data_IF_067759399675
#
_entry.id   IF_067759399675
#
_cell.length_a   1.000
_cell.length_b   1.000
_cell.length_c   1.000
_cell.angle_alpha   90.00
_cell.angle_beta   90.00
_cell.angle_gamma   90.00
#
_symmetry.space_group_name_H-M   'P 1'
#
loop_
_entity.id
_entity.type
_entity.pdbx_description
1 polymer ?
#
# COMPACT_ATOMS: atom_id res chain seq x y z
N UNK A 1 -26.34 7.91 -1.83
CA UNK A 1 -24.92 7.99 -2.47
C UNK A 1 -24.05 7.19 -3.60
N UNK A 2 -23.40 7.48 -4.16
CA UNK A 2 -23.26 6.15 -5.00
C UNK A 2 -21.99 5.89 -4.73
N UNK A 3 -22.26 4.12 -4.67
CA UNK A 3 -20.71 3.68 -4.28
C UNK A 3 -20.76 2.38 -5.69
N UNK A 4 -19.38 1.80 -5.33
CA UNK A 4 -19.03 0.72 -5.80
C UNK A 4 -18.71 -0.66 -4.89
N UNK A 5 -20.21 -1.31 -5.02
CA UNK A 5 -20.70 -2.61 -4.48
C UNK A 5 -20.22 -3.63 -4.61
N UNK A 6 -19.47 -4.36 -3.78
CA UNK A 6 -18.82 -5.85 -3.84
C UNK A 6 -20.15 -6.78 -3.48
N UNK A 7 -21.13 -7.36 -4.79
CA UNK A 7 -21.75 -7.84 -4.05
C UNK A 7 -22.00 -9.75 -4.09
N UNK A 8 -20.77 -10.09 -4.46
CA UNK A 8 -20.28 -11.47 -4.22
C UNK A 8 -19.32 -11.12 -5.19
N UNK A 9 -18.38 -12.98 -5.10
CA UNK A 9 -16.63 -13.05 -5.42
C UNK A 9 -17.30 -12.84 -7.34
N UNK A 10 -16.40 -11.81 -7.43
CA UNK A 10 -16.41 -11.35 -9.36
C UNK A 10 -17.62 -10.55 -9.36
N UNK A 11 -18.32 -9.85 -8.32
CA UNK A 11 -19.74 -8.96 -8.74
C UNK A 11 -19.36 -8.08 -7.87
N UNK A 12 -19.00 -6.42 -9.02
CA UNK A 12 -19.03 -5.79 -8.71
C UNK A 12 -20.07 -4.25 -9.48
N UNK A 13 -20.35 -4.02 -8.31
CA UNK A 13 -21.73 -2.92 -9.48
C UNK A 13 -21.56 -1.40 -9.15
N UNK A 14 -21.75 -0.72 -9.30
CA UNK A 14 -21.79 0.85 -9.17
C UNK A 14 -23.40 1.06 -8.82
N UNK A 15 -23.88 1.98 -7.47
CA UNK A 15 -24.99 1.64 -7.16
C UNK A 15 -25.37 2.96 -6.37
N UNK A 16 -27.01 3.36 -6.42
CA UNK A 16 -27.02 4.49 -5.05
C UNK A 16 -27.37 3.50 -3.88
N UNK A 17 -26.34 3.63 -2.96
CA UNK A 17 -26.78 3.25 -1.28
C UNK A 17 -26.99 4.36 -0.33
N UNK A 18 -27.57 4.05 0.68
CA UNK A 18 -27.58 5.13 1.50
C UNK A 18 -26.43 5.29 2.43
N UNK A 19 -26.38 6.37 3.05
CA UNK A 19 -25.00 6.86 3.91
C UNK A 19 -25.14 6.41 5.43
N UNK A 20 -24.82 5.09 6.00
CA UNK A 20 -24.82 4.77 7.53
C UNK A 20 -24.42 5.27 7.73
N UNK A 21 -25.45 6.56 8.75
CA UNK A 21 -24.77 7.48 9.99
C UNK A 21 -24.24 6.51 11.45
N UNK A 22 -22.80 6.85 11.67
CA UNK A 22 -22.23 6.66 12.72
C UNK A 22 -22.11 7.60 13.89
N UNK A 23 -23.01 8.25 14.34
CA UNK A 23 -22.82 8.77 15.95
C UNK A 23 -21.46 8.82 16.14
N UNK A 24 -20.76 10.27 16.79
CA UNK A 24 -19.87 10.70 17.01
C UNK A 24 -18.84 10.78 15.81
N UNK A 25 -18.75 10.05 14.28
CA UNK A 25 -17.89 10.18 13.53
C UNK A 25 -17.79 11.40 12.52
N UNK A 26 -16.76 11.53 11.80
CA UNK A 26 -16.99 12.29 11.04
C UNK A 26 -17.25 11.79 9.61
N UNK A 27 -18.10 12.26 9.07
CA UNK A 27 -18.26 12.22 7.34
C UNK A 27 -17.77 12.82 6.73
N UNK A 28 -16.68 12.23 6.28
CA UNK A 28 -15.82 12.37 5.03
C UNK A 28 -16.50 12.54 3.50
N UNK A 29 -16.44 13.52 2.48
CA UNK A 29 -16.70 13.62 1.41
C UNK A 29 -15.54 12.74 0.81
N UNK A 30 -14.85 11.95 0.16
CA UNK A 30 -14.15 11.17 -0.14
C UNK A 30 -14.27 11.88 -1.68
N UNK A 31 -12.74 12.21 -1.58
CA UNK A 31 -12.20 13.04 -2.97
C UNK A 31 -11.77 11.82 -4.20
N UNK A 32 -10.41 11.32 -3.46
CA UNK A 32 -10.16 9.91 -4.11
C UNK A 32 -9.90 8.62 -3.40
N UNK A 33 -9.99 7.70 -4.00
CA UNK A 33 -9.59 6.21 -3.34
C UNK A 33 -8.91 4.97 -4.50
N UNK A 34 -7.63 5.45 -4.27
CA UNK A 34 -6.52 3.92 -4.80
C UNK A 34 -7.11 2.29 -4.98
N UNK A 35 -6.79 1.96 -5.84
CA UNK A 35 -7.47 0.42 -6.34
C UNK A 35 -5.69 -0.28 -5.57
N UNK A 36 -6.46 -1.06 -4.65
CA UNK A 36 -4.83 -1.77 -4.46
C UNK A 36 -5.01 -3.30 -5.08
N UNK A 37 -3.99 -4.03 -4.90
CA UNK A 37 -3.83 -5.40 -5.33
C UNK A 37 -4.27 -6.52 -4.46
N UNK A 38 -4.85 -6.13 -3.42
CA UNK A 38 -5.21 -6.69 -2.16
C UNK A 38 -6.92 -7.01 -2.33
N UNK A 39 -7.20 -5.39 -3.01
CA UNK A 39 -8.66 -4.85 -3.83
C UNK A 39 -9.52 -6.14 -4.87
N UNK A 40 -8.20 -6.66 -5.59
CA UNK A 40 -8.21 -7.76 -6.51
C UNK A 40 -8.39 -8.75 -6.08
N UNK A 41 -7.82 -9.22 -5.58
CA UNK A 41 -7.54 -10.95 -4.46
C UNK A 41 -8.59 -10.86 -4.08
N UNK A 42 -9.45 -9.69 -3.01
CA UNK A 42 -10.16 -10.00 -2.29
C UNK A 42 -12.20 -9.81 -3.10
N UNK A 43 -11.61 -8.96 -3.97
CA UNK A 43 -12.98 -9.51 -5.05
C UNK A 43 -13.71 -9.96 -6.02
N UNK A 44 -11.99 -10.79 -6.71
CA UNK A 44 -12.40 -11.50 -7.64
C UNK A 44 -11.56 -12.95 -7.58
N UNK A 45 -10.68 -13.32 -6.49
CA UNK A 45 -9.78 -14.47 -6.65
C UNK A 45 -10.25 -15.05 -5.16
N UNK A 46 -10.07 -14.44 -4.10
CA UNK A 46 -10.08 -15.59 -2.63
C UNK A 46 -11.75 -14.96 -1.76
N UNK A 47 -12.28 -13.99 -2.46
CA UNK A 47 -13.76 -13.55 -1.61
C UNK A 47 -13.20 -12.75 -0.73
N UNK A 48 -14.22 -12.00 -0.15
CA UNK A 48 -14.40 -11.29 0.66
C UNK A 48 -15.19 -11.70 2.31
N UNK A 49 -14.57 -11.07 3.06
CA UNK A 49 -15.25 -11.41 4.82
C UNK A 49 -16.43 -11.47 4.88
N UNK A 50 -17.56 -10.99 3.96
CA UNK A 50 -18.68 -10.70 4.10
C UNK A 50 -19.39 -10.03 2.66
N UNK A 51 -20.18 -10.24 2.16
CA UNK A 51 -20.96 -9.30 1.12
C UNK A 51 -22.37 -9.08 1.78
N UNK A 52 -22.39 -7.75 1.30
CA UNK A 52 -22.04 -6.69 0.21
C UNK A 52 -20.73 -6.15 1.38
N UNK A 53 -20.02 -5.88 0.11
CA UNK A 53 -18.94 -4.63 0.96
C UNK A 53 -18.77 -4.00 -0.14
N UNK A 54 -18.15 -2.15 0.73
CA UNK A 54 -17.62 -1.44 -0.35
C UNK A 54 -16.05 -1.10 0.19
N UNK A 55 -15.63 -1.55 -1.09
CA UNK A 55 -14.11 -2.08 -0.88
C UNK A 55 -13.51 -0.36 -0.81
N UNK A 56 -12.22 -0.51 -0.96
CA UNK A 56 -11.37 0.88 -1.00
C UNK A 56 -10.56 1.11 0.12
N UNK A 57 -9.49 1.49 0.64
CA UNK A 57 -8.85 1.58 2.12
C UNK A 57 -7.61 2.32 1.51
N UNK A 58 -7.26 2.83 0.85
CA UNK A 58 -6.03 3.85 0.05
C UNK A 58 -6.77 5.34 -0.35
N UNK A 59 -7.04 6.18 0.46
CA UNK A 59 -8.36 7.42 0.68
C UNK A 59 -7.86 8.08 0.87
N UNK A 60 -8.07 9.70 0.74
CA UNK A 60 -8.22 11.11 0.68
C UNK A 60 -9.90 11.84 0.33
N UNK A 61 -9.78 12.68 1.10
CA UNK A 61 -10.61 13.51 1.29
C UNK A 61 -10.76 14.69 1.85
N UNK A 62 -12.32 15.32 2.55
CA UNK A 62 -12.77 16.46 3.15
C UNK A 62 -13.89 16.12 4.45
N UNK A 63 -13.42 16.69 5.17
CA UNK A 63 -14.42 16.72 6.59
C UNK A 63 -15.82 17.41 5.89
N UNK A 64 -16.96 16.86 6.08
CA UNK A 64 -17.87 17.09 5.28
C UNK A 64 -18.92 17.61 6.68
N UNK A 65 -19.41 16.81 7.54
CA UNK A 65 -19.95 16.60 8.84
C UNK A 65 -19.07 16.43 9.69
N UNK A 66 -18.92 17.42 10.82
CA UNK A 66 -18.20 17.66 12.02
C UNK A 66 -18.90 17.00 13.05
N UNK A 67 -18.47 15.89 14.20
CA UNK A 67 -19.10 15.34 15.50
C UNK A 67 -19.28 16.49 16.42
N UNK A 68 -20.65 16.79 17.44
CA UNK A 68 -20.02 17.80 18.45
C UNK A 68 -19.09 17.53 19.32
N UNK A 69 -18.10 19.05 19.49
CA UNK A 69 -16.56 18.40 20.16
C UNK A 69 -15.52 18.06 18.83
N UNK A 70 -15.72 18.02 18.00
CA UNK A 70 -14.61 17.21 17.18
C UNK A 70 -13.74 18.25 16.76
N UNK A 71 -12.35 17.72 16.77
CA UNK A 71 -11.32 18.68 16.59
C UNK A 71 -10.86 19.19 15.04
N UNK A 72 -11.35 18.66 14.23
CA UNK A 72 -11.17 19.06 12.81
C UNK A 72 -12.02 19.65 12.02
N UNK A 73 -12.08 21.13 11.86
CA UNK A 73 -13.31 21.75 11.08
C UNK A 73 -14.17 21.23 10.02
N UNK A 74 -15.02 21.65 9.56
CA UNK A 74 -15.97 21.20 8.09
C UNK A 74 -14.97 21.89 7.29
N UNK A 75 -14.17 21.08 5.82
CA UNK A 75 -13.53 21.24 4.67
C UNK A 75 -11.68 20.88 5.06
N UNK A 76 -11.47 20.27 6.17
CA UNK A 76 -10.51 19.85 6.36
C UNK A 76 -10.26 19.06 5.53
N UNK A 77 -9.09 19.14 4.62
CA UNK A 77 -8.33 18.06 4.20
C UNK A 77 -7.52 16.84 4.30
N UNK A 78 -8.06 15.44 4.22
CA UNK A 78 -7.09 14.55 4.92
C UNK A 78 -7.32 13.64 4.07
N UNK A 79 -5.62 12.75 4.82
CA UNK A 79 -5.53 11.34 3.88
C UNK A 79 -6.16 10.69 5.62
N UNK A 80 -7.04 9.54 5.15
CA UNK A 80 -7.61 8.56 5.97
C UNK A 80 -7.02 7.13 6.43
N UNK A 81 -6.41 7.29 7.52
CA UNK A 81 -5.65 5.83 8.23
C UNK A 81 -6.64 4.73 7.84
N UNK A 82 -6.59 3.63 7.45
CA UNK A 82 -7.72 3.04 7.41
C UNK A 82 -8.13 1.48 8.71
N UNK A 83 -6.99 1.52 9.27
CA UNK A 83 -6.76 0.64 10.30
C UNK A 83 -7.47 0.98 12.00
N UNK A 84 -8.51 0.40 12.11
CA UNK A 84 -9.14 0.63 13.48
C UNK A 84 -8.64 -0.11 14.46
N UNK A 85 -7.82 -0.10 15.43
CA UNK A 85 -7.27 -1.04 16.80
C UNK A 85 -8.49 -1.26 17.46
N UNK A 86 -8.49 -2.11 18.17
CA UNK A 86 -9.54 -2.79 19.43
C UNK A 86 -9.02 -1.87 20.71
N UNK A 87 -8.23 -1.32 20.61
CA UNK A 87 -7.67 -0.63 21.91
C UNK A 87 -7.11 -1.37 23.38
N UNK A 88 -7.49 -2.65 23.41
CA UNK A 88 -7.74 -3.38 24.59
C UNK A 88 -6.64 -4.58 24.44
N UNK A 89 -6.61 -4.99 22.82
CA UNK A 89 -5.40 -6.28 23.12
C UNK A 89 -4.40 -6.30 23.55
N UNK A 90 -3.21 -7.77 23.67
CA UNK A 90 -1.64 -6.72 23.77
C UNK A 90 -1.30 -6.03 23.40
N UNK A 91 -0.95 -5.96 22.01
CA UNK A 91 -0.53 -5.20 20.75
C UNK A 91 -1.00 -3.62 20.82
N UNK A 92 -1.92 -3.36 21.39
CA UNK A 92 -3.07 -1.94 21.73
C UNK A 92 -2.33 -1.59 23.25
N UNK A 93 -2.24 -2.50 23.95
CA UNK A 93 -1.36 -1.40 25.36
C UNK A 93 -0.27 -1.35 24.89
N UNK A 94 0.69 -1.91 23.96
CA UNK A 94 2.26 -1.87 23.92
C UNK A 94 2.28 -0.71 22.62
N UNK A 95 1.63 -0.43 22.17
CA UNK A 95 1.29 0.51 20.97
C UNK A 95 1.58 -0.02 19.32
N UNK A 96 1.70 -1.31 19.51
CA UNK A 96 1.74 -1.87 18.41
C UNK A 96 0.39 -2.09 18.21
N UNK A 97 -0.47 -0.76 17.14
CA UNK A 97 -1.49 -0.88 16.49
C UNK A 97 -1.60 -1.75 15.18
N UNK A 98 -0.76 -1.68 14.86
CA UNK A 98 -0.59 -2.57 13.19
C UNK A 98 -0.56 -4.01 13.49
N UNK A 99 -0.26 -4.21 14.74
CA UNK A 99 -0.34 -6.12 15.17
C UNK A 99 -1.59 -6.27 15.88
N UNK A 100 -2.65 -5.48 16.20
CA UNK A 100 -4.15 -5.68 16.54
C UNK A 100 -4.54 -6.75 16.17
N UNK A 101 -4.88 -7.98 17.34
CA UNK A 101 -5.41 -9.05 16.84
C UNK A 101 -6.81 -8.98 16.37
N UNK A 102 -7.67 -7.84 16.84
CA UNK A 102 -8.59 -7.76 16.41
C UNK A 102 -9.60 -6.87 15.88
N UNK A 103 -8.58 -5.68 14.78
CA UNK A 103 -8.58 -4.70 14.27
C UNK A 103 -9.97 -4.86 13.16
N UNK A 104 -10.44 -3.67 13.24
CA UNK A 104 -11.48 -3.57 12.12
C UNK A 104 -10.48 -2.87 10.87
N UNK A 105 -11.28 -2.37 9.45
CA UNK A 105 -10.23 -1.82 8.26
C UNK A 105 -11.21 -1.78 7.45
N UNK A 106 -11.48 -0.34 6.53
CA UNK A 106 -11.83 -0.11 5.66
C UNK A 106 -11.67 -0.85 4.83
N UNK A 107 -12.50 -1.25 4.05
CA UNK A 107 -12.89 -1.47 2.88
C UNK A 107 -12.13 -2.86 2.66
N UNK A 108 -12.12 -3.92 3.91
CA UNK A 108 -12.09 -5.11 3.71
C UNK A 108 -13.38 -5.57 4.54
N UNK A 109 -13.27 -5.28 6.19
CA UNK A 109 -14.36 -5.79 7.26
C UNK A 109 -15.06 -4.92 7.71
N UNK A 110 -15.13 -3.82 6.85
CA UNK A 110 -16.07 -3.13 7.08
C UNK A 110 -16.13 -1.81 5.48
N UNK A 111 -17.56 -1.23 5.49
CA UNK A 111 -17.28 -0.78 4.17
C UNK A 111 -16.35 0.56 3.97
N UNK A 112 -15.37 0.80 2.84
CA UNK A 112 -14.56 1.69 2.52
C UNK A 112 -14.91 2.65 1.48
N UNK A 113 -13.88 3.45 0.35
CA UNK A 113 -13.82 4.53 0.67
C UNK A 113 -14.18 4.31 -1.13
N UNK A 114 -14.55 3.36 -1.75
CA UNK A 114 -14.98 3.13 -3.02
C UNK A 114 -16.82 3.85 -3.34
N UNK A 115 -16.87 5.13 -2.69
CA UNK A 115 -17.91 5.58 -2.73
C UNK A 115 -17.79 6.94 -2.08
N UNK A 116 -19.04 7.88 -2.61
CA UNK A 116 -18.48 9.42 -2.28
C UNK A 116 -18.98 9.89 -1.11
N UNK A 117 -18.95 8.79 0.34
CA UNK A 117 -19.00 9.53 1.63
C UNK A 117 -18.95 8.16 2.61
N UNK A 118 -17.81 8.65 3.49
CA UNK A 118 -17.48 7.49 4.31
C UNK A 118 -17.59 8.09 5.79
N UNK A 119 -18.22 7.40 6.87
CA UNK A 119 -18.00 7.86 8.25
C UNK A 119 -17.10 6.99 8.93
N UNK A 120 -16.08 8.31 9.47
CA UNK A 120 -14.55 7.84 10.23
C UNK A 120 -14.64 7.98 11.46
N UNK A 121 -13.69 7.50 12.81
CA UNK A 121 -13.52 8.34 13.67
C UNK A 121 -12.57 9.38 13.60
N UNK A 122 -12.32 10.21 13.97
CA UNK A 122 -11.47 11.55 14.70
C UNK A 122 -9.73 10.97 14.41
N UNK A 123 -9.56 9.57 15.44
CA UNK A 123 -8.37 9.11 15.74
C UNK A 123 -7.44 8.72 13.96
N UNK A 124 -8.38 7.90 13.10
CA UNK A 124 -8.41 7.83 11.68
C UNK A 124 -7.91 9.19 11.07
N UNK A 125 -8.18 10.44 11.39
CA UNK A 125 -8.27 11.46 10.07
C UNK A 125 -6.80 12.24 10.55
N UNK A 126 -5.79 12.43 9.36
CA UNK A 126 -4.77 12.63 8.93
C UNK A 126 -4.34 13.81 8.71
N UNK A 127 -4.77 14.72 9.13
CA UNK A 127 -5.13 16.54 8.53
C UNK A 127 -3.65 16.47 7.36
N UNK A 128 -3.65 16.63 6.11
CA UNK A 128 -2.85 16.93 4.90
C UNK A 128 -2.04 18.29 5.31
N UNK A 129 -0.87 18.76 4.93
CA UNK A 129 -0.55 20.22 4.64
C UNK A 129 -0.49 20.52 3.39
N UNK A 130 -0.49 21.86 3.13
CA UNK A 130 0.13 22.61 1.93
C UNK A 130 1.34 21.96 1.62
N UNK A 131 1.55 21.62 0.13
CA UNK A 131 0.72 21.38 -1.12
C UNK A 131 0.42 20.21 -1.09
N UNK A 132 0.19 19.58 -0.88
CA UNK A 132 -0.19 18.02 -0.92
C UNK A 132 -1.43 17.78 -1.73
N UNK A 133 -1.68 17.67 -2.46
CA UNK A 133 -2.75 16.98 -3.45
C UNK A 133 -3.41 16.16 -2.84
N UNK A 134 -5.26 15.94 -3.02
CA UNK A 134 -5.99 14.82 -2.38
C UNK A 134 -5.44 13.91 -3.25
N UNK A 135 -5.04 13.81 -4.43
CA UNK A 135 -4.98 12.81 -5.15
C UNK A 135 -3.59 11.92 -4.69
N UNK A 136 -2.40 12.89 -4.31
CA UNK A 136 -1.15 12.07 -3.16
C UNK A 136 -1.46 11.80 -2.32
N UNK A 137 -2.49 12.24 -1.40
CA UNK A 137 -2.69 12.20 -0.40
C UNK A 137 -3.60 10.70 -0.29
N UNK A 138 -4.50 10.23 -1.49
CA UNK A 138 -4.90 8.78 -1.18
C UNK A 138 -3.71 7.54 -1.75
N UNK A 139 -2.35 8.11 -1.79
CA UNK A 139 -1.41 7.11 -1.60
C UNK A 139 -0.85 6.98 -0.13
N UNK A 140 -0.90 7.91 0.69
CA UNK A 140 -0.69 7.58 2.14
C UNK A 140 -0.41 6.11 2.76
N UNK A 141 -1.43 5.50 2.37
CA UNK A 141 -1.91 4.04 3.16
C UNK A 141 -0.17 3.11 2.30
N UNK A 142 -0.58 3.33 1.06
CA UNK A 142 0.73 2.44 0.56
C UNK A 142 2.15 2.84 0.86
N UNK A 143 2.11 4.36 0.46
CA UNK A 143 3.49 4.77 0.89
C UNK A 143 3.87 4.99 2.44
N UNK A 144 3.19 4.78 3.10
CA UNK A 144 3.55 4.27 4.58
C UNK A 144 3.78 3.04 5.03
N UNK A 145 2.73 1.88 4.35
CA UNK A 145 3.21 0.78 4.44
C UNK A 145 4.54 -0.30 4.07
N UNK A 146 5.01 0.87 2.82
CA UNK A 146 6.28 1.00 2.32
C UNK A 146 7.28 1.18 3.22
N UNK A 147 7.20 2.87 3.95
CA UNK A 147 7.87 2.93 4.69
C UNK A 147 8.24 2.18 6.20
N UNK A 148 7.00 1.52 6.50
CA UNK A 148 7.11 0.88 7.71
C UNK A 148 7.73 -0.28 7.62
N UNK A 149 7.97 -0.90 6.48
CA UNK A 149 8.92 -2.01 6.27
C UNK A 149 10.12 -1.92 5.91
N UNK A 150 10.17 -0.82 5.58
CA UNK A 150 12.02 -0.44 5.08
C UNK A 150 12.64 0.73 6.19
N UNK A 151 11.51 0.50 7.17
CA UNK A 151 12.39 1.67 8.60
C UNK A 151 12.74 0.70 9.75
N UNK A 152 12.18 -0.19 9.57
CA UNK A 152 12.35 -1.65 10.47
C UNK A 152 13.30 -2.16 10.68
N UNK A 153 14.71 -1.49 10.19
CA UNK A 153 15.96 -2.04 9.84
C UNK A 153 16.58 -0.63 9.54
N UNK A 154 17.68 -0.92 10.41
CA UNK A 154 18.96 0.56 9.82
C UNK A 154 19.57 0.48 8.23
N UNK A 155 19.61 1.48 7.58
CA UNK A 155 20.17 1.55 6.24
C UNK A 155 21.38 2.36 6.56
N UNK A 156 23.05 1.45 5.91
CA UNK A 156 24.14 2.25 5.83
C UNK A 156 23.92 3.47 4.94
N UNK A 157 24.73 4.55 4.71
CA UNK A 157 24.64 5.25 3.76
C UNK A 157 25.33 5.24 2.67
N UNK A 158 24.98 4.63 1.49
CA UNK A 158 25.77 4.20 0.38
C UNK A 158 25.22 2.53 -0.03
N UNK A 159 24.39 2.19 0.66
CA UNK A 159 24.09 0.91 0.58
C UNK A 159 23.12 0.27 -0.50
N UNK A 160 23.70 -0.73 -0.86
CA UNK A 160 23.32 -1.52 -2.58
C UNK A 160 21.79 -1.71 -2.04
N UNK A 161 20.53 -1.64 -3.08
CA UNK A 161 19.69 -2.22 -2.75
C UNK A 161 18.84 -2.62 -4.09
N UNK A 162 18.15 -4.00 -3.74
CA UNK A 162 17.56 -4.79 -4.93
C UNK A 162 15.75 -5.14 -3.99
N UNK A 163 15.11 -4.10 -5.06
CA UNK A 163 13.42 -4.62 -4.93
C UNK A 163 13.06 -5.14 -5.65
N UNK A 164 12.30 -6.40 -5.83
CA UNK A 164 11.52 -7.28 -6.27
C UNK A 164 10.16 -7.18 -6.44
N UNK A 165 9.86 -6.84 -7.30
CA UNK A 165 8.49 -6.76 -7.88
C UNK A 165 8.51 -4.78 -8.04
N UNK A 166 8.12 -4.36 -9.42
CA UNK A 166 8.09 -2.72 -9.75
C UNK A 166 6.62 -2.53 -10.13
N UNK A 167 5.58 -3.43 -8.77
CA UNK A 167 4.38 -2.79 -8.46
C UNK A 167 4.26 -1.68 -7.56
N UNK A 168 3.53 -0.75 -7.30
CA UNK A 168 3.45 0.28 -6.33
C UNK A 168 4.15 0.08 -5.11
N UNK A 169 3.69 -0.63 -4.15
CA UNK A 169 4.55 -0.78 -2.66
C UNK A 169 6.01 -0.94 -3.09
N UNK A 170 6.23 -1.85 -4.03
CA UNK A 170 7.82 -1.97 -4.27
C UNK A 170 8.65 -0.62 -5.04
N UNK A 171 7.61 0.11 -5.86
CA UNK A 171 8.21 1.43 -6.23
C UNK A 171 8.43 2.47 -5.21
N UNK A 172 7.44 2.56 -4.29
CA UNK A 172 7.46 3.56 -2.88
C UNK A 172 8.53 2.40 -1.97
N UNK A 173 8.84 1.65 -2.00
CA UNK A 173 10.10 0.75 -1.17
C UNK A 173 11.14 1.61 -1.48
N UNK A 174 11.37 1.37 -2.72
CA UNK A 174 12.46 1.76 -3.89
C UNK A 174 13.10 3.60 -3.36
N UNK A 175 11.52 4.02 -3.60
CA UNK A 175 11.65 6.03 -3.45
C UNK A 175 12.67 5.63 -1.54
N UNK A 176 11.70 5.02 -0.54
CA UNK A 176 12.15 5.52 0.70
C UNK A 176 13.40 4.79 1.02
N UNK A 177 13.88 3.94 0.11
CA UNK A 177 15.50 3.70 0.64
C UNK A 177 16.40 4.63 -0.44
N UNK A 178 15.73 5.45 -1.15
CA UNK A 178 16.83 6.26 -1.84
C UNK A 178 16.60 7.74 -0.96
N UNK A 179 15.72 7.65 -0.55
CA UNK A 179 15.21 8.88 0.53
C UNK A 179 16.39 8.40 1.65
N UNK A 180 16.57 7.42 2.15
CA UNK A 180 17.40 6.97 3.24
C UNK A 180 18.55 6.76 3.40
N UNK A 181 19.17 6.95 1.96
CA UNK A 181 20.82 7.90 1.55
C UNK A 181 21.11 5.73 0.81
N UNK A 182 20.32 4.95 0.33
CA UNK A 182 21.06 4.02 -0.61
C UNK A 182 21.56 4.71 -1.92
N UNK A 183 22.84 4.11 -2.21
CA UNK A 183 23.53 4.53 -3.06
C UNK A 183 22.82 4.17 -4.53
N UNK A 184 22.75 2.55 -4.75
CA UNK A 184 22.33 2.34 -5.68
C UNK A 184 20.81 1.26 -5.55
N UNK A 185 19.82 1.94 -6.37
CA UNK A 185 18.34 1.30 -5.78
C UNK A 185 18.09 0.53 -7.09
N UNK A 186 18.12 -0.79 -7.79
CA UNK A 186 17.50 -1.55 -8.58
C UNK A 186 16.27 -1.91 -8.49
N UNK A 187 15.33 -1.75 -9.35
CA UNK A 187 13.59 -2.60 -9.03
C UNK A 187 14.06 -3.99 -10.27
N UNK A 188 13.57 -4.93 -10.25
CA UNK A 188 13.19 -5.78 -10.86
C UNK A 188 11.64 -6.33 -10.67
N UNK A 189 11.45 -6.61 -12.17
CA UNK A 189 9.85 -7.28 -12.29
C UNK A 189 10.08 -8.23 -13.59
N UNK A 190 8.88 -8.78 -13.82
CA UNK A 190 8.87 -9.94 -15.35
C UNK A 190 8.21 -8.51 -15.95
N UNK A 191 7.68 -7.49 -16.03
CA UNK A 191 6.84 -6.92 -16.88
C UNK A 191 7.77 -5.96 -17.24
N UNK A 192 7.85 -5.98 -18.86
CA UNK A 192 9.07 -4.75 -19.46
C UNK A 192 8.26 -3.30 -19.22
N UNK A 193 7.05 -3.09 -19.25
CA UNK A 193 6.13 -1.82 -18.78
C UNK A 193 6.60 -1.18 -17.55
N UNK A 194 6.57 -2.47 -16.28
CA UNK A 194 6.95 -1.82 -15.09
C UNK A 194 8.36 -1.24 -14.76
N UNK A 195 9.40 -1.94 -15.45
CA UNK A 195 10.70 -1.82 -15.56
C UNK A 195 11.05 -0.56 -16.26
N UNK A 196 10.44 -0.08 -16.98
CA UNK A 196 10.46 1.21 -18.01
C UNK A 196 9.78 2.32 -16.93
N UNK A 197 9.03 2.11 -16.53
CA UNK A 197 8.08 2.85 -15.20
C UNK A 197 8.84 3.36 -14.10
N UNK A 198 9.29 2.26 -13.82
CA UNK A 198 10.71 2.26 -12.79
C UNK A 198 12.00 3.18 -13.04
N UNK A 199 12.38 3.21 -14.44
CA UNK A 199 13.34 3.72 -14.76
C UNK A 199 13.01 5.34 -15.18
N UNK A 200 11.46 5.33 -15.26
CA UNK A 200 10.95 6.91 -15.56
C UNK A 200 11.17 7.65 -14.10
N UNK A 201 11.37 7.07 -12.99
CA UNK A 201 11.41 6.95 -11.29
C UNK A 201 12.83 7.32 -10.89
N UNK A 202 13.87 7.33 -11.84
CA UNK A 202 15.19 7.55 -12.11
C UNK A 202 15.52 5.70 -11.05
N UNK A 203 15.39 5.18 -11.34
CA UNK A 203 16.21 4.05 -10.60
C UNK A 203 16.59 2.91 -11.61
N UNK A 204 17.53 2.12 -11.26
CA UNK A 204 18.00 1.29 -12.02
C UNK A 204 16.97 -0.37 -12.21
N UNK A 205 16.90 -0.36 -13.59
CA UNK A 205 15.93 -1.86 -13.63
C UNK A 205 16.50 -2.89 -14.39
N UNK A 206 15.89 -4.15 -13.83
CA UNK A 206 16.56 -5.32 -14.27
C UNK A 206 15.39 -6.40 -14.79
N UNK A 207 15.21 -7.34 -15.31
CA UNK A 207 14.32 -8.20 -15.51
C UNK A 207 14.60 -9.39 -14.95
N UNK A 208 13.67 -10.05 -13.63
CA UNK A 208 13.85 -10.61 -12.92
C UNK A 208 14.47 -11.91 -13.40
N UNK A 209 14.30 -12.82 -14.73
CA UNK A 209 15.12 -13.61 -15.21
C UNK A 209 16.34 -14.07 -15.07
N UNK A 210 17.23 -12.67 -14.78
CA UNK A 210 18.47 -12.13 -14.64
C UNK A 210 18.94 -11.95 -13.40
N UNK A 211 18.11 -12.56 -12.55
CA UNK A 211 18.16 -12.17 -10.87
C UNK A 211 18.86 -13.55 -10.54
N UNK A 212 19.88 -14.66 -11.63
CA UNK A 212 20.38 -15.20 -10.92
C UNK A 212 21.68 -14.65 -11.17
N UNK A 213 22.35 -13.88 -11.79
CA UNK A 213 22.95 -13.52 -12.15
C UNK A 213 23.91 -11.93 -11.63
N UNK A 214 22.84 -11.72 -10.10
CA UNK A 214 23.04 -10.98 -8.87
C UNK A 214 23.37 -11.54 -7.80
N UNK A 215 23.61 -12.84 -7.39
CA UNK A 215 23.51 -13.04 -6.60
C UNK A 215 24.66 -12.87 -5.58
N UNK A 216 24.64 -12.68 -4.16
CA UNK A 216 25.20 -12.11 -3.21
C UNK A 216 25.54 -10.90 -3.67
N UNK A 217 25.19 -9.67 -4.32
CA UNK A 217 25.66 -8.73 -4.62
C UNK A 217 25.22 -7.23 -3.71
N UNK A 218 23.55 -7.62 -3.82
CA UNK A 218 23.01 -6.31 -2.47
C UNK A 218 22.77 -6.24 -0.79
N UNK A 219 23.40 -5.33 -0.09
CA UNK A 219 23.23 -5.26 1.02
C UNK A 219 21.43 -5.25 1.74
N UNK A 220 20.81 -4.72 0.90
CA UNK A 220 19.41 -5.00 1.30
C UNK A 220 18.48 -5.27 0.00
N UNK A 221 17.59 -6.18 0.77
CA UNK A 221 16.77 -6.68 -0.54
C UNK A 221 15.31 -6.99 -0.45
N UNK A 222 14.26 -6.31 -0.97
CA UNK A 222 12.65 -6.21 -0.54
C UNK A 222 12.02 -6.95 -1.42
N UNK A 223 11.23 -7.94 -1.01
CA UNK A 223 10.06 -8.42 -1.48
C UNK A 223 8.93 -8.16 -1.55
N UNK A 224 8.18 -7.78 -2.66
CA UNK A 224 6.83 -7.03 -2.79
C UNK A 224 6.34 -7.82 -3.57
N UNK A 225 6.42 -9.17 -4.30
CA UNK A 225 5.08 -9.85 -4.69
C UNK A 225 4.53 -10.71 -3.86
N UNK A 226 5.60 -11.76 -2.96
CA UNK A 226 4.55 -12.23 -2.43
C UNK A 226 4.41 -13.99 -3.07
N UNK A 227 5.47 -14.47 -3.64
CA UNK A 227 5.84 -15.36 -4.18
C UNK A 227 7.13 -16.50 -3.46
N UNK A 228 7.51 -17.68 -3.94
CA UNK A 228 8.29 -18.53 -3.40
C UNK A 228 9.66 -18.18 -4.26
N UNK A 229 9.25 -17.81 -5.51
CA UNK A 229 10.67 -17.55 -6.65
C UNK A 229 11.14 -16.24 -6.41
N UNK A 230 10.03 -15.30 -5.86
CA UNK A 230 11.21 -13.80 -5.91
C UNK A 230 11.27 -13.67 -4.19
N UNK A 231 10.72 -14.19 -2.90
CA UNK A 231 11.34 -14.48 -1.56
C UNK A 231 12.28 -15.25 -2.17
N UNK A 232 13.06 -16.33 -2.79
CA UNK A 232 14.25 -16.63 -2.91
C UNK A 232 15.01 -15.80 -3.37
N UNK A 233 14.56 -15.86 -4.55
CA UNK A 233 15.89 -15.12 -5.57
C UNK A 233 15.83 -13.50 -4.33
N UNK A 234 15.44 -13.08 -3.23
CA UNK A 234 15.75 -11.88 -2.40
C UNK A 234 17.16 -12.87 -1.56
N UNK A 235 16.19 -13.70 -0.81
CA UNK A 235 17.71 -14.44 -0.44
C UNK A 235 18.75 -14.96 -1.01
N UNK A 236 18.96 -15.05 -2.35
CA UNK A 236 19.75 -15.32 -3.39
C UNK A 236 20.82 -14.33 -3.58
N UNK A 237 20.07 -13.05 -3.60
CA UNK A 237 20.58 -11.81 -4.05
C UNK A 237 21.32 -11.28 -3.19
N UNK A 238 20.74 -10.95 -1.93
CA UNK A 238 21.04 -10.65 -0.73
C UNK A 238 22.61 -11.32 -0.85
N UNK A 239 23.49 -10.15 0.27
CA UNK A 239 24.62 -10.21 0.42
C UNK A 239 24.86 -10.35 1.71
N UNK A 240 26.16 -11.27 2.29
CA UNK A 240 26.88 -11.20 3.75
C UNK A 240 26.07 -10.39 4.26
N UNK A 241 25.81 -10.64 5.62
CA UNK A 241 25.23 -10.13 6.91
C UNK A 241 24.04 -8.72 5.96
N UNK A 242 24.01 -9.23 4.75
CA UNK A 242 22.30 -8.05 4.35
C UNK A 242 20.82 -8.42 5.07
N UNK A 243 20.27 -7.64 4.88
CA UNK A 243 18.86 -7.59 5.50
C UNK A 243 18.18 -8.12 3.88
N UNK A 244 16.92 -8.83 4.55
CA UNK A 244 15.85 -9.16 3.27
C UNK A 244 14.00 -8.35 4.20
N UNK A 245 13.35 -7.92 3.51
CA UNK A 245 12.30 -7.27 4.26
C UNK A 245 11.19 -7.97 3.19
N UNK A 246 10.48 -8.21 3.77
CA UNK A 246 9.28 -9.18 3.14
C UNK A 246 8.14 -8.70 3.54
N UNK A 247 7.77 -7.48 2.06
CA UNK A 247 6.07 -7.11 2.28
C UNK A 247 5.41 -7.55 1.81
N UNK A 248 5.42 -8.45 0.29
CA UNK A 248 4.80 -8.96 -0.41
C UNK A 248 3.51 -10.25 0.48
N UNK A 249 2.23 -9.88 0.29
CA UNK A 249 1.48 -10.62 0.51
C UNK A 249 1.47 -11.92 0.17
N UNK A 250 1.38 -13.56 1.17
CA UNK A 250 1.85 -14.82 0.11
C UNK A 250 0.34 -14.80 -0.80
N UNK A 251 0.93 -14.97 -2.11
CA UNK A 251 0.09 -15.79 -2.91
C UNK A 251 0.40 -17.52 -3.11
N UNK A 252 -0.64 -18.15 -2.94
CA UNK A 252 -0.90 -19.96 -2.67
C UNK A 252 0.72 -20.28 -1.58
N UNK A 253 1.19 -21.52 -1.86
CA UNK A 253 2.01 -22.24 -1.37
C UNK A 253 3.50 -21.58 -1.01
N UNK A 254 4.04 -21.32 -0.10
CA UNK A 254 5.42 -20.77 -0.35
C UNK A 254 6.58 -21.99 0.28
N UNK A 255 7.17 -22.35 -1.02
CA UNK A 255 8.63 -23.22 -0.79
C UNK A 255 9.69 -22.49 -0.71
N UNK A 256 10.82 -23.10 0.21
CA UNK A 256 11.88 -22.69 0.52
C UNK A 256 12.52 -23.71 0.02
N UNK A 257 14.00 -24.11 -1.30
CA UNK A 257 14.59 -24.96 -1.19
C UNK A 257 15.83 -25.00 -0.62
N UNK A 258 16.28 -26.23 0.10
CA UNK A 258 17.45 -26.69 1.34
C UNK A 258 18.20 -25.62 0.92
N UNK A 259 19.22 -25.21 -0.31
CA UNK A 259 19.87 -24.40 -0.91
C UNK A 259 19.89 -22.81 -0.27
N UNK A 260 18.77 -22.55 -0.49
CA UNK A 260 17.65 -21.11 -0.08
C UNK A 260 18.04 -20.55 1.28
N UNK A 261 17.83 -21.96 2.04
CA UNK A 261 17.34 -21.88 3.52
C UNK A 261 19.00 -21.81 4.13
N UNK A 262 19.86 -22.42 3.51
CA UNK A 262 21.35 -22.80 3.89
C UNK A 262 22.65 -21.23 3.45
N UNK A 263 21.69 -20.63 2.54
CA UNK A 263 22.44 -19.74 1.99
C UNK A 263 22.01 -18.13 3.54
N UNK A 264 20.78 -18.25 3.84
CA UNK A 264 20.13 -17.41 4.98
C UNK A 264 21.27 -17.99 6.36
N UNK A 265 22.09 -19.17 6.43
CA UNK A 265 22.69 -19.50 7.47
C UNK A 265 24.10 -19.01 7.43
N UNK A 266 24.55 -19.15 6.10
CA UNK A 266 25.93 -18.89 5.70
C UNK A 266 26.49 -17.52 5.56
N UNK A 267 25.38 -17.03 5.19
CA UNK A 267 25.68 -15.76 4.77
C UNK A 267 24.81 -14.48 6.06
N UNK A 268 24.79 -15.18 7.10
CA UNK A 268 24.00 -14.68 8.37
C UNK A 268 23.24 -13.96 7.85
N UNK A 269 22.29 -13.91 7.23
CA UNK A 269 21.19 -12.64 7.08
C UNK A 269 20.07 -12.36 7.83
N UNK A 270 19.56 -11.52 8.19
CA UNK A 270 18.41 -10.95 8.68
C UNK A 270 16.93 -10.83 7.81
N UNK A 271 16.22 -10.86 8.46
CA UNK A 271 14.69 -11.34 7.42
C UNK A 271 13.88 -10.40 8.28
N UNK A 272 12.74 -9.68 8.15
CA UNK A 272 12.02 -8.64 9.27
C UNK A 272 10.80 -9.19 7.56
N UNK A 273 9.79 -9.11 8.37
CA UNK A 273 8.30 -9.08 7.62
C UNK A 273 7.37 -8.31 8.46
N UNK A 274 6.59 -7.48 7.63
CA UNK A 274 6.03 -5.46 7.69
C UNK A 274 4.68 -6.05 8.02
N UNK A 275 3.88 -5.34 8.97
CA UNK A 275 2.40 -5.21 8.48
C UNK A 275 1.87 -4.03 8.69
N UNK A 276 0.91 -3.91 7.99
CA UNK A 276 0.18 -2.68 7.94
C UNK A 276 1.12 -1.20 7.96
N UNK A 277 0.84 -0.14 8.66
CA UNK A 277 1.86 1.07 9.30
C UNK A 277 0.94 1.57 10.90
N UNK A 278 1.60 2.88 11.15
CA UNK A 278 1.33 3.36 11.90
C UNK A 278 1.33 5.05 11.79
N UNK A 279 0.08 5.69 11.99
CA UNK A 279 -0.26 7.22 11.92
C UNK A 279 1.20 7.84 12.15
N UNK A 280 1.86 7.86 13.22
CA UNK A 280 2.95 8.56 13.98
C UNK A 280 3.91 7.09 13.94
N UNK A 281 5.65 6.70 13.28
CA UNK A 281 5.68 8.24 12.26
C UNK A 281 5.76 7.79 10.71
N UNK A 282 4.99 6.45 10.11
CA UNK A 282 5.00 6.36 9.30
C UNK A 282 3.95 7.48 8.39
N UNK A 283 2.78 7.40 8.67
CA UNK A 283 2.22 8.48 7.66
C UNK A 283 2.54 10.04 7.84
N UNK A 284 3.48 10.15 8.80
CA UNK A 284 3.65 11.55 9.41
C UNK A 284 4.79 11.54 8.25
N UNK A 285 5.71 11.04 8.11
CA UNK A 285 7.02 11.01 7.30
C UNK A 285 6.43 10.79 5.56
N UNK A 286 5.61 10.30 5.55
CA UNK A 286 4.81 10.06 3.88
C UNK A 286 4.41 11.75 3.83
N UNK A 287 3.59 12.28 4.29
CA UNK A 287 3.12 14.14 4.38
C UNK A 287 4.30 15.03 4.36
N UNK A 288 5.33 14.45 5.30
CA UNK A 288 6.06 15.72 5.30
C UNK A 288 7.27 15.18 4.05
N UNK A 289 7.24 14.13 3.24
CA UNK A 289 7.81 13.86 2.05
C UNK A 289 7.22 13.86 0.64
N UNK A 290 5.73 13.88 0.74
CA UNK A 290 4.77 14.29 -0.49
C UNK A 290 5.50 15.66 -0.97
N UNK A 291 5.56 15.57 -2.53
CA UNK A 291 5.51 17.02 -3.20
C UNK A 291 7.07 17.39 -2.96
N UNK A 292 8.17 16.57 -2.48
CA UNK A 292 9.45 16.92 -2.32
C UNK A 292 10.31 15.81 -2.62
N UNK A 293 10.94 14.98 -2.04
CA UNK A 293 11.98 13.52 -2.91
C UNK A 293 11.05 12.04 -2.60
N UNK A 294 9.25 12.12 -2.07
CA UNK A 294 8.05 11.34 -2.53
C UNK A 294 7.45 11.20 -3.19
N UNK A 295 7.70 10.87 -4.86
CA UNK A 295 7.35 11.46 -6.24
C UNK A 295 6.05 10.48 -5.88
N UNK A 296 4.86 10.76 -5.26
CA UNK A 296 3.78 9.95 -5.06
C UNK A 296 2.57 10.74 -6.30
N UNK A 297 3.18 12.10 -7.08
CA UNK A 297 1.95 12.35 -8.14
C UNK A 297 2.48 11.76 -9.44
N UNK A 298 3.50 10.96 -9.05
CA UNK A 298 4.28 10.47 -10.52
C UNK A 298 3.95 9.18 -10.56
N UNK A 299 3.23 8.60 -9.38
CA UNK A 299 2.95 7.07 -9.21
C UNK A 299 1.51 7.20 -9.74
N UNK A 300 0.80 7.93 -9.48
CA UNK A 300 -0.60 7.93 -10.46
C UNK A 300 -0.45 7.86 -11.82
N UNK A 301 -0.91 7.30 -12.28
CA UNK A 301 -0.77 6.62 -13.90
C UNK A 301 -2.22 6.43 -14.61
N UNK A 302 -3.49 6.39 -13.74
CA UNK A 302 -4.80 6.97 -13.92
C UNK A 302 -5.64 7.84 -12.87
N UNK A 303 -6.86 8.09 -13.56
CA UNK A 303 -7.78 8.89 -12.41
C UNK A 303 -8.63 8.64 -13.43
N UNK A 304 -10.33 7.47 -13.06
CA UNK A 304 -10.93 7.16 -13.57
C UNK A 304 -12.13 7.89 -12.57
N UNK A 305 -13.74 7.66 -13.19
CA UNK A 305 -14.73 8.52 -12.05
C UNK A 305 -15.08 6.98 -11.55
N UNK A 306 -15.66 7.19 -10.14
CA UNK A 306 -16.39 6.53 -9.52
C UNK A 306 -17.60 5.57 -10.32
N UNK A 307 -18.32 5.98 -11.41
CA UNK A 307 -19.27 5.49 -12.00
C UNK A 307 -18.49 4.42 -12.99
N UNK A 308 -16.89 4.43 -13.18
CA UNK A 308 -16.86 3.18 -13.95
C UNK A 308 -16.09 2.09 -13.23
N UNK A 309 -15.93 1.60 -11.75
CA UNK A 309 -15.21 1.20 -11.08
C UNK A 309 -15.22 -0.53 -11.43
N UNK A 310 -17.06 -0.59 -12.46
CA UNK A 310 -16.72 -2.26 -12.66
C UNK A 310 -15.99 -2.49 -13.68
N UNK A 311 -15.99 -1.61 -14.32
CA UNK A 311 -14.78 -1.43 -15.59
C UNK A 311 -13.29 -1.28 -15.50
N UNK A 312 -13.34 -0.24 -15.13
CA UNK A 312 -11.79 -0.78 -14.57
C UNK A 312 -11.35 -1.40 -13.43
N UNK A 313 -12.22 -2.18 -12.61
CA UNK A 313 -11.52 -3.56 -12.58
C UNK A 313 -11.47 -4.40 -13.27
N UNK A 314 -12.07 -4.73 -14.32
CA UNK A 314 -12.28 -5.40 -15.10
C UNK A 314 -10.83 -5.62 -16.30
N UNK A 315 -10.62 -3.92 -16.79
CA UNK A 315 -9.36 -3.60 -17.77
C UNK A 315 -8.22 -4.13 -16.44
N UNK A 316 -7.96 -3.46 -15.35
CA UNK A 316 -7.03 -3.96 -14.18
C UNK A 316 -6.73 -5.71 -14.37
N UNK A 317 -7.60 -6.45 -14.38
CA UNK A 317 -7.89 -7.78 -14.44
C UNK A 317 -7.08 -8.51 -15.66
N UNK A 318 -8.05 -8.06 -16.99
CA UNK A 318 -7.48 -8.26 -17.50
C UNK A 318 -5.51 -8.05 -18.05
N UNK A 319 -5.45 -6.94 -17.43
CA UNK A 319 -4.07 -6.65 -18.07
C UNK A 319 -3.90 -5.24 -18.57
N UNK A 320 -5.03 -5.01 -18.74
CA UNK A 320 -4.67 -3.79 -20.28
C UNK A 320 -4.84 -2.30 -19.17
N UNK A 321 -4.98 -2.36 -17.64
CA UNK A 321 -5.03 -1.38 -16.73
C UNK A 321 -3.88 -0.81 -16.50
N UNK A 322 -3.57 0.34 -15.86
CA UNK A 322 -2.96 1.43 -15.37
C UNK A 322 -0.99 1.04 -15.09
N UNK A 323 -0.57 1.26 -15.27
CA UNK A 323 0.87 0.75 -15.47
C UNK A 323 1.37 1.29 -14.25
N UNK A 324 0.66 1.43 -12.84
CA UNK A 324 0.87 2.01 -11.78
C UNK A 324 -0.08 1.92 -10.49
N UNK A 325 -0.72 3.14 -10.08
CA UNK A 325 -1.47 3.42 -9.40
C UNK A 325 -2.99 4.38 -9.84
N UNK A 326 -3.57 3.45 -10.01
CA UNK A 326 -5.33 3.83 -11.07
C UNK A 326 -5.76 4.83 -9.36
N UNK A 327 -6.23 5.71 -9.57
CA UNK A 327 -7.39 6.26 -8.40
C UNK A 327 -8.50 6.10 -9.16
N UNK A 328 -9.91 6.40 -8.33
CA UNK A 328 -11.25 6.54 -7.93
C UNK A 328 -11.66 7.77 -7.79
N UNK A 329 -11.74 8.76 -8.74
CA UNK A 329 -12.35 9.82 -8.05
C UNK A 329 -13.96 10.02 -8.06
N UNK A 330 -14.23 9.44 -6.56
CA UNK A 330 -15.24 9.43 -5.77
C UNK A 330 -16.52 10.37 -6.37
N UNK A 331 -16.43 11.63 -6.28
CA UNK A 331 -17.03 12.73 -6.83
C UNK A 331 -17.58 13.18 -8.33
N UNK A 332 -17.37 12.16 -9.25
CA UNK A 332 -17.42 11.86 -10.46
C UNK A 332 -18.45 10.59 -10.74
#
# INVERSE_FOLDING_TARGET
>A
MKAAVLKGNGILKVEEVQVPEIRGWYKIRVAFAGICGSDLGRGFKNGAYHYPLIMGHEFSGTTETVPPGGKYPVGTRAAVFPLLPCGKCGSCRQRLIQLCSHYDYFGSRRDGAFAQFLYVPESNIIPMPEPVSLEEAALCEPAAVAHHAVYSHAVQPGASALVIGGGPVGLLAAQWLKIRGCGEVTVADVQQAKLAFAETLGFRSVHAGELTKLDSRFELCVEACGLSETRNAAVSCCARKGHVFLIGNPAGTLEMEPAIYSSILRKELSLSGSWNSLPDPDWKEVLDHAGKDLKLKEMITSVQPLSRADQVFDEILSGSGSQCKTLLNCQE
#
